data_IF_216622249788
#
_entry.id   IF_216622249788
#
_cell.length_a   1.000
_cell.length_b   1.000
_cell.length_c   1.000
_cell.angle_alpha   90.00
_cell.angle_beta   90.00
_cell.angle_gamma   90.00
#
_symmetry.space_group_name_H-M   'P 1'
#
loop_
_entity.id
_entity.type
_entity.pdbx_description
1 polymer ?
#
# COMPACT_ATOMS: atom_id res chain seq x y z
N UNK A 1 5.07 -5.98 -36.35
CA UNK A 1 3.48 -6.61 -35.80
C UNK A 1 2.97 -5.09 -34.86
N UNK A 2 1.86 -4.68 -35.17
CA UNK A 2 1.40 -3.71 -33.97
C UNK A 2 0.98 -4.57 -32.72
N UNK A 3 1.05 -3.79 -31.95
CA UNK A 3 0.89 -4.47 -30.34
C UNK A 3 -0.25 -3.99 -29.75
N UNK A 4 -1.85 -4.67 -29.51
CA UNK A 4 -3.16 -4.14 -29.18
C UNK A 4 -2.78 -3.68 -27.28
N UNK A 5 -2.99 -2.90 -27.30
CA UNK A 5 -2.87 -2.21 -26.09
C UNK A 5 -4.46 -1.37 -25.55
N UNK A 6 -4.69 -1.24 -24.03
CA UNK A 6 -5.39 0.26 -24.19
C UNK A 6 -4.91 1.31 -22.64
N UNK A 7 -5.11 2.49 -22.48
CA UNK A 7 -5.16 3.26 -21.56
C UNK A 7 -6.52 3.10 -20.42
N UNK A 8 -6.11 3.13 -19.52
CA UNK A 8 -6.88 3.27 -18.40
C UNK A 8 -6.19 4.34 -17.24
N UNK A 9 -7.34 5.10 -16.84
CA UNK A 9 -7.26 6.27 -16.17
C UNK A 9 -6.73 7.62 -16.93
N UNK A 10 -5.69 8.37 -16.09
CA UNK A 10 -5.24 9.58 -16.16
C UNK A 10 -4.31 10.29 -15.03
N UNK A 11 -3.35 10.84 -15.44
CA UNK A 11 -1.85 11.24 -14.67
C UNK A 11 -3.17 12.68 -14.82
N UNK A 12 -2.99 12.87 -12.78
CA UNK A 12 -3.85 13.86 -12.61
C UNK A 12 -2.83 14.37 -11.41
N UNK A 13 -1.90 15.72 -11.69
CA UNK A 13 -0.84 16.11 -10.97
C UNK A 13 -1.44 16.67 -9.42
N UNK A 14 -2.46 17.76 -9.87
CA UNK A 14 -3.13 17.75 -8.33
C UNK A 14 -3.69 16.14 -7.59
N UNK A 15 -3.75 15.16 -7.59
CA UNK A 15 -4.55 13.92 -6.92
C UNK A 15 -4.26 14.38 -5.46
N UNK A 16 -3.00 14.71 -5.28
CA UNK A 16 -2.86 14.60 -3.43
C UNK A 16 -3.91 15.82 -2.98
N UNK A 17 -4.38 16.66 -3.64
CA UNK A 17 -5.16 18.10 -3.13
C UNK A 17 -6.44 17.76 -2.96
N UNK A 18 -6.61 16.59 -4.12
CA UNK A 18 -8.23 16.45 -4.17
C UNK A 18 -8.75 16.25 -2.63
N UNK A 19 -9.81 16.09 -2.34
CA UNK A 19 -10.66 15.92 -0.82
C UNK A 19 -11.54 14.69 -1.51
N UNK A 20 -11.50 13.86 -0.13
CA UNK A 20 -12.54 12.93 -0.60
C UNK A 20 -13.24 12.91 1.43
N UNK A 21 -14.90 12.35 1.19
CA UNK A 21 -15.19 12.64 2.77
C UNK A 21 -15.17 10.90 3.31
N UNK A 22 -14.86 11.31 4.95
CA UNK A 22 -15.21 9.89 5.54
C UNK A 22 -14.72 10.54 7.16
N UNK A 23 -15.78 9.78 8.10
CA UNK A 23 -15.40 9.79 9.68
C UNK A 23 -14.03 9.25 10.11
N UNK A 24 -13.28 10.49 10.59
CA UNK A 24 -11.85 9.85 11.02
C UNK A 24 -11.86 8.85 11.78
N UNK A 25 -12.56 8.46 13.10
CA UNK A 25 -12.70 7.83 13.75
C UNK A 25 -12.73 5.97 13.17
N UNK A 26 -13.97 6.30 12.22
CA UNK A 26 -14.52 5.17 11.64
C UNK A 26 -13.43 4.17 10.92
N UNK A 27 -12.49 5.17 10.52
CA UNK A 27 -11.09 4.59 9.48
C UNK A 27 -9.83 4.24 10.49
N UNK A 28 -9.76 4.34 11.84
CA UNK A 28 -8.86 4.13 12.26
C UNK A 28 -8.11 2.50 12.76
N UNK A 29 -9.75 2.07 12.36
CA UNK A 29 -9.20 0.38 12.48
C UNK A 29 -8.42 -0.11 11.41
N UNK A 30 -9.00 0.52 10.44
CA UNK A 30 -8.68 -0.27 8.95
C UNK A 30 -6.92 0.45 8.63
N UNK A 31 -6.98 2.16 8.84
CA UNK A 31 -5.76 2.42 8.44
C UNK A 31 -4.38 2.47 9.51
N UNK A 32 -4.58 2.32 10.54
CA UNK A 32 -3.85 2.12 11.99
C UNK A 32 -3.81 0.97 12.92
N UNK A 33 -4.77 0.98 13.60
CA UNK A 33 -5.17 0.05 14.76
C UNK A 33 -5.24 -1.62 14.27
N UNK A 34 -5.79 -2.46 13.11
CA UNK A 34 -5.77 -3.68 13.13
C UNK A 34 -4.81 -3.64 12.33
N UNK A 35 -3.35 -2.92 11.71
CA UNK A 35 -2.41 -3.11 11.25
C UNK A 35 -1.33 -3.18 12.10
N UNK A 36 -1.31 -2.44 12.79
CA UNK A 36 -0.68 -2.37 14.13
C UNK A 36 -0.65 -3.80 15.10
N UNK A 37 -1.94 -3.91 15.48
CA UNK A 37 -2.42 -4.76 16.26
C UNK A 37 -1.45 -6.33 16.00
N UNK A 38 -2.20 -6.79 14.47
CA UNK A 38 -1.32 -7.64 13.48
C UNK A 38 -0.66 -8.15 13.08
N UNK A 39 0.72 -6.76 13.68
CA UNK A 39 2.21 -6.51 12.91
C UNK A 39 2.68 -7.19 14.70
N UNK A 40 2.55 -6.44 15.68
CA UNK A 40 2.87 -6.69 17.04
C UNK A 40 2.92 -8.15 17.08
N UNK A 41 1.01 -9.00 16.72
CA UNK A 41 1.16 -10.00 17.36
C UNK A 41 1.94 -11.44 16.46
N UNK A 42 2.41 -10.77 15.15
CA UNK A 42 3.17 -11.40 14.23
C UNK A 42 4.41 -11.23 14.59
N UNK A 43 5.09 -10.48 14.80
CA UNK A 43 6.56 -10.69 15.42
C UNK A 43 6.19 -11.48 16.62
N UNK A 44 5.33 -11.70 17.77
CA UNK A 44 5.42 -12.19 18.98
C UNK A 44 5.26 -13.37 18.56
N UNK A 45 4.77 -13.98 17.17
CA UNK A 45 4.51 -15.44 16.78
C UNK A 45 6.24 -15.79 16.08
N UNK A 46 7.08 -15.16 15.56
CA UNK A 46 7.77 -15.48 14.60
C UNK A 46 9.41 -15.38 15.86
N UNK A 47 9.51 -13.84 16.63
CA UNK A 47 10.62 -13.56 17.35
C UNK A 47 10.52 -12.79 18.87
N UNK A 48 9.75 -13.19 19.22
CA UNK A 48 9.10 -12.76 21.02
C UNK A 48 10.05 -12.11 21.57
N UNK A 49 11.38 -12.50 21.50
CA UNK A 49 12.16 -11.47 22.42
C UNK A 49 12.53 -10.47 21.65
N UNK A 50 12.12 -9.87 20.15
CA UNK A 50 12.05 -8.46 19.55
C UNK A 50 10.93 -7.49 20.11
N UNK A 51 10.16 -8.29 20.40
CA UNK A 51 8.68 -7.49 20.69
C UNK A 51 8.96 -6.41 21.18
N UNK A 52 9.42 -6.27 22.53
CA UNK A 52 9.74 -5.06 23.99
C UNK A 52 10.01 -4.08 23.32
N UNK A 53 11.39 -4.35 22.78
CA UNK A 53 12.73 -3.52 21.78
C UNK A 53 11.63 -2.39 20.55
N UNK A 54 11.15 -3.86 19.65
CA UNK A 54 9.96 -2.86 18.71
C UNK A 54 8.99 -2.22 19.52
N UNK A 55 8.26 -2.19 19.77
CA UNK A 55 7.23 -1.56 21.00
C UNK A 55 7.69 0.06 21.51
N UNK A 56 8.94 -0.17 22.24
CA UNK A 56 9.56 0.55 22.62
C UNK A 56 9.88 1.96 21.80
N UNK A 57 10.65 1.27 20.90
CA UNK A 57 11.18 2.13 19.58
C UNK A 57 10.18 2.59 19.13
N UNK A 58 9.17 1.85 18.41
CA UNK A 58 8.23 2.47 17.88
C UNK A 58 7.46 3.67 18.65
N UNK A 59 6.73 3.35 20.09
CA UNK A 59 6.54 4.41 20.82
C UNK A 59 7.29 5.80 20.71
N UNK A 60 8.21 5.61 20.81
CA UNK A 60 9.02 6.80 21.04
C UNK A 60 9.23 7.43 19.99
N UNK A 61 9.66 6.92 18.79
CA UNK A 61 9.07 7.55 17.02
C UNK A 61 7.73 8.31 16.85
N UNK A 62 6.84 8.15 17.31
CA UNK A 62 5.28 8.39 17.48
C UNK A 62 5.37 9.19 18.60
N UNK A 63 6.23 9.89 19.79
CA UNK A 63 6.57 10.42 20.63
C UNK A 63 6.85 11.93 20.44
N UNK A 64 8.01 11.58 19.04
CA UNK A 64 8.73 12.18 18.35
C UNK A 64 8.19 13.18 17.16
N UNK A 65 7.08 12.66 16.68
CA UNK A 65 6.53 12.54 15.39
C UNK A 65 5.04 13.58 15.64
N UNK A 66 4.41 13.02 17.27
CA UNK A 66 3.27 14.14 17.68
C UNK A 66 3.70 15.57 18.25
N UNK A 67 2.87 16.42 17.61
CA UNK A 67 3.11 17.44 18.04
C UNK A 67 1.99 18.01 19.07
N UNK A 68 0.98 17.04 19.82
CA UNK A 68 0.35 17.49 20.58
C UNK A 68 -0.57 16.31 20.93
N UNK A 69 -1.01 15.82 22.17
CA UNK A 69 -1.37 14.62 22.48
C UNK A 69 -2.88 14.69 22.87
N UNK A 70 -3.45 14.86 22.38
CA UNK A 70 -4.94 15.54 22.29
C UNK A 70 -5.95 14.42 23.51
N UNK A 71 -5.57 13.21 22.82
CA UNK A 71 -6.18 12.32 23.64
C UNK A 71 -5.74 12.14 25.09
N UNK A 72 -4.47 12.42 25.46
CA UNK A 72 -4.43 12.76 27.00
C UNK A 72 -4.79 14.04 27.63
N UNK A 73 -4.72 15.41 26.89
CA UNK A 73 -5.06 16.58 26.71
C UNK A 73 -6.47 16.74 26.87
N UNK A 74 -7.47 15.74 26.62
CA UNK A 74 -8.31 15.76 26.42
C UNK A 74 -9.81 14.63 27.34
N UNK A 75 -8.42 13.56 27.49
CA UNK A 75 -8.34 12.96 28.86
C UNK A 75 -9.75 11.63 27.91
N UNK A 76 -9.63 11.96 26.84
CA UNK A 76 -10.18 10.88 25.86
C UNK A 76 -9.88 9.27 25.85
N UNK A 77 -11.00 8.32 25.72
CA UNK A 77 -10.34 7.46 25.70
C UNK A 77 -9.78 6.62 25.22
N UNK A 78 -8.72 5.74 24.57
CA UNK A 78 -8.39 4.85 23.47
C UNK A 78 -8.51 3.37 23.99
N UNK A 79 -8.86 2.94 24.91
CA UNK A 79 -9.58 1.55 25.60
C UNK A 79 -10.61 1.39 24.73
N UNK A 80 -11.55 2.11 24.38
CA UNK A 80 -12.65 2.21 23.64
C UNK A 80 -12.34 1.72 22.15
N UNK A 81 -11.50 2.85 21.63
CA UNK A 81 -11.35 2.53 20.01
C UNK A 81 -10.33 1.27 20.33
N UNK A 82 -9.54 0.78 21.06
CA UNK A 82 -8.30 -0.55 20.84
C UNK A 82 -9.30 -1.92 21.01
N UNK A 83 -10.51 -1.48 21.88
CA UNK A 83 -11.17 -2.73 22.62
C UNK A 83 -11.37 -4.56 22.03
N UNK A 84 -10.76 -4.23 20.47
CA UNK A 84 -10.69 -5.18 19.67
C UNK A 84 -9.53 -6.23 18.93
N UNK A 85 -8.62 -4.83 19.67
CA UNK A 85 -7.54 -5.01 19.35
C UNK A 85 -6.14 -5.52 20.39
N UNK A 86 -6.92 -7.27 20.25
CA UNK A 86 -6.18 -7.94 21.47
C UNK A 86 -4.77 -7.50 21.61
N UNK A 87 -3.96 -7.50 21.28
CA UNK A 87 -2.60 -7.22 21.25
C UNK A 87 -2.16 -5.89 21.59
N UNK A 88 -2.93 -5.16 20.74
CA UNK A 88 -2.53 -4.21 21.31
C UNK A 88 -3.16 -3.07 22.57
N UNK A 89 -4.13 -3.86 22.92
CA UNK A 89 -4.33 -3.36 24.28
C UNK A 89 -3.53 -3.99 25.43
N UNK A 90 -2.55 -4.37 25.11
CA UNK A 90 -1.33 -4.04 26.19
C UNK A 90 -0.30 -3.28 25.91
N UNK A 91 -0.62 -2.37 24.84
CA UNK A 91 0.42 -1.35 24.46
C UNK A 91 -0.34 -0.04 24.65
N UNK A 92 -1.36 0.10 25.54
CA UNK A 92 -2.17 1.17 25.00
C UNK A 92 -1.49 2.64 24.76
N UNK A 93 -0.21 3.39 25.19
CA UNK A 93 0.69 4.21 24.99
C UNK A 93 0.97 4.53 23.25
N UNK A 94 1.72 3.41 23.15
CA UNK A 94 1.92 3.14 21.61
C UNK A 94 0.37 3.70 20.98
N UNK A 95 -0.35 2.78 20.95
CA UNK A 95 -2.19 3.22 20.47
C UNK A 95 -2.61 4.68 20.27
N UNK A 96 -2.16 5.56 21.55
CA UNK A 96 -2.90 6.60 21.49
C UNK A 96 -1.68 7.50 20.61
N UNK A 97 -0.66 6.96 21.16
CA UNK A 97 0.39 8.19 19.95
C UNK A 97 0.25 7.73 18.48
N UNK A 98 0.14 6.26 18.06
CA UNK A 98 -0.67 6.41 16.81
C UNK A 98 -1.51 7.09 16.25
N UNK A 99 -2.68 6.97 17.05
CA UNK A 99 -4.12 7.59 17.25
C UNK A 99 -3.70 9.19 16.64
N UNK A 100 -3.15 9.77 18.35
CA UNK A 100 -2.15 11.32 17.35
C UNK A 100 -1.72 11.24 16.24
N UNK A 101 -1.24 10.70 16.03
CA UNK A 101 0.07 11.08 14.98
C UNK A 101 -1.24 10.96 13.37
N UNK A 102 -2.37 9.78 13.28
CA UNK A 102 -3.26 9.84 12.73
C UNK A 102 -4.10 10.87 11.94
N UNK A 103 -4.76 11.43 13.58
CA UNK A 103 -5.70 12.57 13.30
C UNK A 103 -4.79 14.02 12.87
N UNK A 104 -3.33 14.06 13.53
CA UNK A 104 -2.70 15.04 12.49
C UNK A 104 -2.00 15.28 11.67
N UNK A 105 -2.44 13.81 10.45
CA UNK A 105 -1.59 13.97 9.15
C UNK A 105 -2.97 14.08 8.31
N UNK A 106 -4.46 13.42 9.10
CA UNK A 106 -5.08 14.01 8.29
C UNK A 106 -5.40 15.75 8.45
N UNK A 107 -5.09 16.25 9.31
CA UNK A 107 -5.02 17.47 9.30
C UNK A 107 -7.04 18.10 10.17
N UNK A 108 -7.27 17.26 10.91
CA UNK A 108 -8.35 16.96 11.54
C UNK A 108 -8.57 17.91 13.00
N UNK A 109 -8.40 19.45 12.99
CA UNK A 109 -8.22 19.73 14.26
C UNK A 109 -9.73 20.02 15.26
N UNK A 110 -10.56 19.61 14.94
CA UNK A 110 -11.65 19.91 16.07
C UNK A 110 -11.94 18.28 15.93
N UNK A 111 -12.30 18.11 17.25
CA UNK A 111 -12.84 17.05 17.96
C UNK A 111 -13.99 16.44 17.51
N UNK A 112 -15.21 17.16 17.38
CA UNK A 112 -16.50 16.83 17.08
C UNK A 112 -16.20 16.76 15.46
N UNK A 113 -15.16 16.97 14.59
CA UNK A 113 -15.10 16.51 13.08
C UNK A 113 -14.35 15.14 13.43
N UNK A 114 -14.22 14.02 14.18
CA UNK A 114 -13.32 13.44 14.51
C UNK A 114 -14.57 12.40 14.77
N UNK A 115 -15.68 12.37 14.55
CA UNK A 115 -16.59 11.63 14.80
C UNK A 115 -17.72 11.76 13.44
N UNK A 116 -17.26 12.60 12.74
CA UNK A 116 -18.81 12.91 11.63
C UNK A 116 -18.57 12.69 10.69
N UNK A 117 -18.67 12.73 8.98
CA UNK A 117 -18.11 12.66 8.07
C UNK A 117 -17.72 14.42 7.57
N UNK A 118 -16.21 14.17 7.27
CA UNK A 118 -15.67 15.63 6.81
C UNK A 118 -14.63 15.15 5.77
N UNK A 119 -14.46 16.48 5.41
CA UNK A 119 -13.75 16.49 3.68
C UNK A 119 -11.96 16.49 4.40
N UNK A 120 -11.87 15.42 3.90
CA UNK A 120 -10.31 15.55 4.07
C UNK A 120 -9.64 15.34 3.01
N UNK A 121 -8.39 16.09 2.50
CA UNK A 121 -7.40 15.69 1.14
C UNK A 121 -6.99 14.53 1.25
N UNK A 122 -6.73 14.13 -0.27
CA UNK A 122 -6.00 12.83 -0.39
C UNK A 122 -5.16 12.28 0.32
N UNK A 123 -3.54 13.69 0.41
CA UNK A 123 -2.24 13.92 1.24
C UNK A 123 -2.67 12.99 2.46
N UNK A 124 -3.47 13.60 2.99
CA UNK A 124 -3.40 13.23 4.64
C UNK A 124 -4.07 11.75 4.63
N UNK A 125 -4.43 11.51 3.53
CA UNK A 125 -5.37 10.20 3.62
C UNK A 125 -4.10 8.79 3.47
N UNK A 126 -3.49 9.01 2.15
CA UNK A 126 -2.47 8.25 2.35
C UNK A 126 -1.09 8.39 3.24
N UNK A 127 -0.98 9.58 3.91
CA UNK A 127 -0.19 10.13 4.77
C UNK A 127 -0.70 8.84 5.94
N UNK A 128 -1.84 8.64 6.83
CA UNK A 128 -2.30 7.86 7.56
C UNK A 128 -2.26 6.62 7.25
N UNK A 129 -2.01 6.45 5.88
CA UNK A 129 -1.80 4.80 5.56
C UNK A 129 -0.86 4.43 5.22
N UNK A 130 0.25 5.13 4.60
CA UNK A 130 1.53 5.08 4.39
C UNK A 130 2.69 5.41 5.31
N UNK A 131 2.54 6.42 6.45
CA UNK A 131 3.09 6.47 7.11
C UNK A 131 3.69 5.20 8.23
N UNK A 132 2.73 5.48 9.05
CA UNK A 132 2.67 4.12 10.02
C UNK A 132 3.11 3.15 9.44
N UNK A 133 3.17 2.66 7.82
CA UNK A 133 4.07 1.64 7.64
C UNK A 133 5.40 1.59 7.67
N UNK A 134 5.74 2.71 7.17
CA UNK A 134 7.20 3.48 7.47
C UNK A 134 8.19 3.19 8.18
N UNK A 135 7.21 4.10 9.04
CA UNK A 135 7.89 3.68 10.55
C UNK A 135 7.70 2.31 11.34
N UNK A 136 7.08 1.67 11.18
CA UNK A 136 6.63 0.31 11.79
C UNK A 136 7.93 -0.46 10.97
N UNK A 137 8.37 -0.66 9.66
CA UNK A 137 9.68 -0.51 9.29
C UNK A 137 11.31 -0.05 9.26
N UNK A 138 11.42 0.76 9.27
CA UNK A 138 11.88 1.98 10.13
C UNK A 138 12.61 1.53 11.57
N UNK A 139 11.47 1.04 12.06
CA UNK A 139 11.86 0.50 13.74
C UNK A 139 12.34 -0.67 13.47
N UNK A 140 11.67 -1.56 12.32
CA UNK A 140 12.18 -3.11 12.67
C UNK A 140 13.64 -3.03 12.29
N UNK A 141 13.78 -2.40 11.49
CA UNK A 141 15.60 -2.13 10.92
C UNK A 141 16.39 -1.42 12.19
N UNK A 142 16.37 -0.89 13.04
CA UNK A 142 17.01 -0.16 13.69
C UNK A 142 16.85 -1.11 15.07
N UNK A 143 15.76 -2.16 14.98
CA UNK A 143 15.97 -3.03 16.07
C UNK A 143 16.47 -4.52 15.58
N UNK A 144 16.46 -4.75 14.55
CA UNK A 144 16.81 -6.28 13.63
C UNK A 144 18.35 -5.79 13.04
N UNK A 145 17.91 -4.74 12.27
CA UNK A 145 19.38 -4.41 10.83
C UNK A 145 18.51 -4.86 10.04
N UNK A 146 18.82 -4.41 8.95
CA UNK A 146 18.22 -4.07 7.70
C UNK A 146 18.17 -5.22 7.06
N UNK A 147 18.38 -6.25 7.03
CA UNK A 147 18.43 -7.25 6.01
C UNK A 147 17.42 -8.13 6.80
N UNK A 148 17.38 -8.42 8.11
CA UNK A 148 16.29 -9.32 8.67
C UNK A 148 15.49 -8.50 9.10
N UNK A 149 15.17 -7.39 9.02
CA UNK A 149 13.84 -5.83 9.36
C UNK A 149 12.75 -6.36 7.96
N UNK A 150 13.88 -6.20 6.83
CA UNK A 150 13.46 -6.07 5.64
C UNK A 150 12.72 -7.87 5.26
N UNK A 151 13.13 -9.40 5.52
CA UNK A 151 12.96 -10.17 5.71
C UNK A 151 11.75 -10.61 6.16
N UNK A 152 11.68 -10.04 7.80
CA UNK A 152 10.61 -10.38 8.28
C UNK A 152 9.22 -9.25 7.99
N UNK A 153 9.68 -8.41 7.70
CA UNK A 153 8.99 -7.17 6.79
C UNK A 153 8.00 -8.03 5.48
N UNK A 154 8.63 -8.35 4.79
CA UNK A 154 8.32 -9.38 3.94
C UNK A 154 6.79 -10.43 4.04
N UNK A 155 7.73 -11.47 5.16
CA UNK A 155 6.58 -12.38 6.03
C UNK A 155 5.07 -12.27 6.32
N UNK A 156 5.63 -11.08 6.93
CA UNK A 156 4.46 -9.85 7.70
C UNK A 156 3.22 -9.79 6.92
N UNK A 157 3.90 -9.09 5.10
CA UNK A 157 2.83 -8.18 4.88
C UNK A 157 2.26 -9.18 3.76
N UNK A 158 2.53 -10.79 3.87
CA UNK A 158 2.57 -11.91 3.18
C UNK A 158 1.77 -12.20 3.61
N UNK A 159 1.75 -12.68 4.90
CA UNK A 159 0.77 -12.95 5.76
C UNK A 159 -0.57 -11.99 6.14
N UNK A 160 -0.06 -11.30 6.54
CA UNK A 160 -1.75 -9.92 6.47
C UNK A 160 -2.36 -10.30 5.44
N UNK A 161 -1.71 -9.90 4.27
CA UNK A 161 -2.96 -10.03 3.06
C UNK A 161 -3.27 -11.42 2.99
N UNK A 162 -2.62 -12.71 3.44
CA UNK A 162 -3.71 -14.09 3.34
C UNK A 162 -4.45 -13.75 4.16
N UNK A 163 -4.34 -13.31 5.37
CA UNK A 163 -4.82 -13.89 7.14
C UNK A 163 -6.23 -12.63 6.34
N UNK A 164 -6.29 -11.35 5.67
CA UNK A 164 -7.53 -10.80 5.46
C UNK A 164 -7.94 -10.38 3.76
N UNK A 165 -7.79 -11.53 3.05
CA UNK A 165 -7.91 -11.85 1.48
C UNK A 165 -9.50 -12.27 1.65
N UNK A 166 -10.36 -11.56 1.62
CA UNK A 166 -11.68 -12.71 0.76
C UNK A 166 -11.58 -13.61 -0.43
N UNK A 167 -12.09 -14.46 0.19
CA UNK A 167 -12.00 -15.66 -0.29
C UNK A 167 -12.00 -15.96 -1.68
N UNK A 168 -11.28 -16.26 -2.36
CA UNK A 168 -11.66 -15.91 -4.09
C UNK A 168 -12.48 -16.49 -4.52
N UNK A 169 -13.70 -14.98 -5.13
CA UNK A 169 -14.62 -15.57 -5.98
C UNK A 169 -13.48 -15.38 -7.22
N UNK A 170 -13.25 -16.78 -7.73
CA UNK A 170 -12.55 -16.47 -9.13
C UNK A 170 -13.48 -15.69 -9.93
N UNK A 171 -13.18 -14.59 -9.94
CA UNK A 171 -14.34 -13.29 -11.00
C UNK A 171 -13.80 -13.38 -12.82
N UNK A 172 -12.65 -14.32 -12.78
CA UNK A 172 -11.97 -14.41 -13.78
C UNK A 172 -11.78 -15.67 -14.02
N UNK A 173 -11.58 -16.64 -15.43
CA UNK A 173 -11.62 -18.01 -15.61
C UNK A 173 -9.91 -17.40 -16.00
N UNK A 174 -9.50 -16.76 -16.62
CA UNK A 174 -8.15 -16.56 -17.08
C UNK A 174 -7.90 -15.24 -17.47
N UNK A 175 -6.29 -14.59 -17.75
CA UNK A 175 -6.12 -13.21 -17.76
C UNK A 175 -6.84 -12.82 -18.99
N UNK A 176 -6.90 -13.55 -19.92
CA UNK A 176 -7.88 -12.59 -21.09
C UNK A 176 -8.80 -11.74 -20.70
N UNK A 177 -9.89 -12.78 -19.90
CA UNK A 177 -11.29 -12.03 -19.15
C UNK A 177 -10.86 -11.31 -18.63
N UNK A 178 -9.99 -10.86 -17.53
CA UNK A 178 -9.58 -9.88 -16.89
C UNK A 178 -9.44 -8.76 -17.69
N UNK A 179 -7.97 -8.80 -18.91
CA UNK A 179 -7.53 -8.07 -19.59
C UNK A 179 -9.28 -7.05 -20.14
N UNK A 180 -10.09 -8.33 -20.70
CA UNK A 180 -11.70 -7.22 -21.30
C UNK A 180 -12.18 -6.91 -20.58
N UNK A 181 -12.20 -7.60 -19.26
CA UNK A 181 -12.84 -6.31 -18.27
C UNK A 181 -12.42 -5.26 -18.14
N UNK A 182 -11.21 -5.21 -17.70
CA UNK A 182 -10.36 -4.03 -17.77
C UNK A 182 -10.32 -2.89 -18.89
N UNK A 183 -10.40 -3.55 -19.62
CA UNK A 183 -10.69 -2.64 -21.36
C UNK A 183 -12.11 -1.89 -21.18
N UNK A 184 -13.42 -2.86 -20.96
CA UNK A 184 -14.56 -2.28 -20.75
C UNK A 184 -15.20 -1.59 -19.92
N UNK A 185 -14.00 -1.27 -18.39
CA UNK A 185 -14.49 -0.39 -17.47
C UNK A 185 -14.55 0.60 -17.25
N UNK A 186 -13.08 1.33 -18.44
CA UNK A 186 -12.88 2.47 -18.73
C UNK A 186 -12.42 3.30 -17.86
N UNK A 187 -11.69 2.45 -16.33
CA UNK A 187 -11.32 3.19 -15.19
C UNK A 187 -11.02 4.71 -14.90
N UNK A 188 -11.72 5.56 -14.77
CA UNK A 188 -11.41 6.90 -14.30
C UNK A 188 -10.43 7.30 -12.89
N UNK A 189 -9.47 6.61 -13.22
CA UNK A 189 -8.26 6.06 -12.08
C UNK A 189 -7.46 7.58 -12.06
N UNK A 190 -6.68 7.88 -11.05
CA UNK A 190 -5.72 8.97 -11.02
C UNK A 190 -4.39 8.18 -11.54
N UNK A 191 -4.31 6.73 -11.76
CA UNK A 191 -3.34 5.95 -12.40
C UNK A 191 -3.31 5.98 -13.53
N UNK A 192 -2.58 6.38 -14.60
CA UNK A 192 -2.45 6.26 -15.93
C UNK A 192 -1.83 4.67 -16.09
N UNK A 193 -2.32 3.47 -16.60
CA UNK A 193 -2.24 2.58 -16.73
C UNK A 193 -2.64 1.90 -18.54
N UNK A 194 -1.57 1.65 -19.12
CA UNK A 194 -1.08 0.98 -20.01
C UNK A 194 -1.26 -0.09 -20.02
N UNK A 195 -2.35 -1.08 -20.43
CA UNK A 195 -2.69 -2.71 -20.19
C UNK A 195 -2.50 -3.31 -21.87
N UNK A 196 -1.72 -4.40 -21.94
CA UNK A 196 -1.47 -5.25 -23.02
C UNK A 196 -1.61 -6.56 -22.59
N UNK A 197 -1.56 -7.47 -23.43
CA UNK A 197 -1.61 -9.14 -23.54
C UNK A 197 -0.22 -9.11 -24.44
N UNK A 198 0.63 -9.86 -23.61
CA UNK A 198 1.70 -10.19 -24.14
C UNK A 198 2.07 -11.77 -24.96
N UNK A 199 1.22 -12.58 -24.31
CA UNK A 199 0.71 -14.22 -24.61
C UNK A 199 -0.32 -14.26 -24.30
N UNK A 200 -1.05 -15.48 -24.39
CA UNK A 200 -1.62 -16.55 -23.54
C UNK A 200 -1.14 -16.67 -22.00
N UNK A 201 -2.05 -16.38 -21.25
CA UNK A 201 -1.31 -16.46 -19.51
C UNK A 201 -0.45 -15.33 -19.31
N UNK A 202 0.21 -14.53 -20.36
CA UNK A 202 0.43 -13.52 -19.88
C UNK A 202 -0.19 -11.98 -20.13
N UNK A 203 -0.40 -11.38 -18.95
CA UNK A 203 -1.14 -10.25 -18.89
C UNK A 203 -0.28 -8.83 -18.60
N UNK A 204 0.13 -7.99 -18.89
CA UNK A 204 1.09 -7.05 -18.84
C UNK A 204 0.53 -5.82 -18.55
N UNK A 205 0.83 -4.58 -17.78
CA UNK A 205 0.36 -3.39 -17.11
C UNK A 205 1.48 -2.98 -16.86
N UNK A 206 1.70 -1.99 -17.11
CA UNK A 206 2.74 -0.46 -17.07
C UNK A 206 1.50 1.13 -16.27
N UNK A 207 2.53 1.06 -14.90
CA UNK A 207 2.03 2.66 -14.28
C UNK A 207 3.19 3.38 -14.66
N UNK A 208 2.53 4.62 -15.07
CA UNK A 208 2.88 5.53 -15.82
C UNK A 208 3.48 6.74 -14.70
N UNK A 209 2.42 6.84 -13.46
CA UNK A 209 2.54 7.29 -12.02
C UNK A 209 2.19 6.36 -10.83
N UNK A 210 2.22 6.78 -9.81
CA UNK A 210 2.38 6.24 -8.66
C UNK A 210 2.25 7.02 -7.44
N UNK A 211 0.73 7.78 -7.50
CA UNK A 211 0.28 8.15 -6.19
C UNK A 211 0.44 7.89 -4.82
N UNK A 212 1.18 6.75 -4.46
CA UNK A 212 1.87 6.32 -3.22
C UNK A 212 2.98 6.79 -2.77
N UNK A 213 3.81 6.52 -4.42
CA UNK A 213 5.42 6.60 -4.08
C UNK A 213 5.06 8.72 -3.96
N UNK A 214 4.21 9.66 -4.68
CA UNK A 214 4.34 10.99 -4.52
C UNK A 214 4.38 11.26 -2.82
N UNK A 215 3.25 10.17 -2.35
CA UNK A 215 2.58 10.46 -1.03
C UNK A 215 4.32 10.23 -0.21
N UNK A 216 4.97 9.92 -0.55
CA UNK A 216 6.13 9.38 0.65
C UNK A 216 7.38 10.52 -0.04
N UNK A 217 7.26 11.53 -0.49
CA UNK A 217 8.42 12.17 -1.36
C UNK A 217 9.48 12.80 -0.08
N UNK A 218 8.48 12.99 0.43
CA UNK A 218 9.13 13.68 2.05
C UNK A 218 10.23 12.64 2.92
N UNK A 219 10.02 11.68 2.47
CA UNK A 219 10.53 10.46 3.48
C UNK A 219 11.84 9.83 3.10
N UNK A 220 12.80 10.09 3.52
CA UNK A 220 13.81 9.63 3.18
C UNK A 220 14.51 8.24 2.66
N UNK A 221 14.22 7.08 2.88
CA UNK A 221 14.68 5.78 2.56
C UNK A 221 13.49 5.00 1.91
N UNK A 222 13.98 5.24 0.07
CA UNK A 222 13.73 4.60 -0.78
C UNK A 222 13.47 3.05 -1.06
N UNK A 223 14.33 2.56 0.16
CA UNK A 223 13.83 1.52 -0.36
C UNK A 223 12.73 0.97 0.46
N UNK A 224 12.52 1.84 1.94
CA UNK A 224 11.44 1.24 2.62
C UNK A 224 10.40 1.54 2.24
N UNK A 225 10.34 2.68 1.08
CA UNK A 225 8.95 3.11 0.61
C UNK A 225 8.52 1.84 -0.78
N UNK A 226 9.68 1.65 -1.35
CA UNK A 226 9.78 0.21 -1.84
C UNK A 226 8.71 -0.61 -1.48
N UNK A 227 9.07 -1.56 -0.71
CA UNK A 227 8.30 -2.61 0.35
C UNK A 227 6.91 -1.87 1.19
N UNK A 228 6.78 -0.77 1.30
CA UNK A 228 5.68 -0.02 1.75
C UNK A 228 4.47 -0.09 0.76
N UNK A 229 5.01 0.55 -0.36
CA UNK A 229 4.06 0.73 -1.91
C UNK A 229 3.97 -0.56 -2.94
N UNK A 230 4.89 -1.33 -3.03
CA UNK A 230 5.25 -2.31 -3.78
C UNK A 230 5.20 -3.95 -3.74
N UNK A 231 5.68 -3.87 -2.23
CA UNK A 231 5.64 -5.38 -2.13
C UNK A 231 4.41 -6.41 -1.84
N UNK A 232 3.46 -5.68 -1.23
CA UNK A 232 1.63 -5.97 -1.54
C UNK A 232 1.08 -6.63 -3.01
N UNK A 233 1.71 -5.89 -3.81
CA UNK A 233 0.96 -6.46 -5.09
C UNK A 233 1.45 -7.82 -5.85
N UNK A 234 2.45 -8.20 -5.33
CA UNK A 234 3.36 -9.71 -5.36
C UNK A 234 1.69 -11.02 -4.57
N UNK A 235 0.99 -10.28 -3.50
CA UNK A 235 0.15 -11.37 -2.65
C UNK A 235 -1.53 -10.67 -3.54
N UNK A 236 -1.75 -9.51 -3.91
CA UNK A 236 -2.82 -9.05 -4.22
C UNK A 236 -2.98 -9.56 -5.67
N UNK A 237 -2.04 -10.08 -6.60
CA UNK A 237 -1.71 -10.25 -7.78
C UNK A 237 -2.93 -11.80 -7.74
N UNK A 238 -2.72 -12.17 -7.03
CA UNK A 238 -3.18 -13.53 -6.41
C UNK A 238 -4.58 -13.59 -6.06
N UNK A 239 -5.26 -12.63 -5.58
CA UNK A 239 -6.55 -11.97 -5.66
C UNK A 239 -7.48 -13.12 -6.49
N UNK A 240 -7.14 -12.78 -7.70
CA UNK A 240 -7.59 -12.93 -9.48
C UNK A 240 -7.74 -14.52 -9.43
N UNK A 241 -6.63 -15.07 -8.90
CA UNK A 241 -6.50 -17.01 -8.50
C UNK A 241 -4.97 -17.28 -8.35
N UNK A 242 -4.92 -18.21 -7.27
CA UNK A 242 -3.69 -18.84 -7.14
C UNK A 242 -2.86 -18.95 -7.61
N UNK A 243 -2.86 -19.42 -9.00
CA UNK A 243 -2.03 -19.52 -10.21
C UNK A 243 -1.52 -18.48 -10.86
N UNK A 244 -1.80 -17.28 -9.81
CA UNK A 244 -1.58 -16.13 -10.45
C UNK A 244 -0.33 -15.79 -9.82
N UNK A 245 0.53 -15.64 -10.63
CA UNK A 245 2.30 -14.66 -10.16
C UNK A 245 2.90 -13.84 -10.94
N UNK A 246 2.89 -12.63 -9.99
CA UNK A 246 3.31 -11.13 -10.36
C UNK A 246 4.63 -11.62 -10.68
N UNK A 247 5.45 -10.68 -11.73
CA UNK A 247 7.01 -10.25 -11.45
C UNK A 247 6.89 -8.55 -11.69
N UNK A 248 7.91 -7.98 -11.41
CA UNK A 248 8.21 -6.50 -11.54
C UNK A 248 9.68 -6.14 -11.46
N UNK A 249 10.21 -5.87 -12.26
CA UNK A 249 11.52 -5.36 -12.53
C UNK A 249 11.95 -3.88 -12.92
N UNK A 250 10.97 -3.35 -12.83
CA UNK A 250 11.02 -1.72 -13.05
C UNK A 250 10.28 -0.97 -12.36
N UNK A 251 10.41 -0.21 -10.80
CA UNK A 251 9.67 0.49 -10.43
C UNK A 251 9.46 2.23 -9.89
N UNK A 252 8.82 2.59 -10.01
CA UNK A 252 8.81 4.24 -10.19
C UNK A 252 9.62 4.51 -8.42
N UNK A 253 9.17 3.55 -7.38
CA UNK A 253 9.61 3.27 -5.61
C UNK A 253 10.96 3.21 -6.04
N UNK A 254 12.06 3.32 -7.25
CA UNK A 254 13.19 3.01 -7.13
C UNK A 254 13.78 3.11 -8.42
N UNK A 255 13.16 4.53 -8.69
CA UNK A 255 13.68 5.58 -9.79
C UNK A 255 13.59 5.18 -11.38
N UNK A 256 12.94 4.50 -11.82
CA UNK A 256 12.04 4.27 -12.82
C UNK A 256 11.27 5.19 -13.34
N UNK A 257 11.22 5.38 -14.83
CA UNK A 257 10.08 6.21 -15.06
C UNK A 257 8.62 5.52 -14.95
N UNK A 258 8.52 4.31 -14.99
CA UNK A 258 7.21 3.68 -14.95
C UNK A 258 7.48 2.32 -13.86
N UNK A 259 6.36 1.91 -13.43
CA UNK A 259 6.21 0.35 -12.44
C UNK A 259 5.89 -0.68 -13.99
N UNK A 260 6.77 -1.68 -14.27
CA UNK A 260 6.32 -2.68 -15.13
C UNK A 260 6.08 -4.13 -14.54
N UNK A 261 4.94 -4.26 -14.57
CA UNK A 261 4.19 -5.24 -14.03
C UNK A 261 3.81 -6.49 -15.22
N UNK A 262 4.00 -7.86 -14.67
CA UNK A 262 2.98 -8.96 -15.44
C UNK A 262 2.70 -10.05 -14.75
N UNK A 263 1.42 -10.16 -15.03
CA UNK A 263 0.75 -11.39 -14.05
C UNK A 263 0.74 -12.51 -15.37
N UNK A 264 1.55 -13.62 -14.60
CA UNK A 264 1.56 -14.75 -15.05
C UNK A 264 0.60 -16.18 -14.54
N UNK A 265 -0.17 -16.33 -15.27
CA UNK A 265 -0.82 -17.86 -15.45
C UNK A 265 -0.49 -18.74 -15.52
N UNK A 266 0.39 -19.28 -14.38
CA UNK A 266 0.82 -20.80 -14.35
C UNK A 266 0.39 -22.17 -14.61
N UNK A 267 -1.36 -21.88 -15.09
CA UNK A 267 -1.79 -22.84 -15.22
C UNK A 267 -1.60 -23.25 -17.46
N UNK A 268 -1.27 -21.99 -17.81
CA UNK A 268 -0.82 -21.45 -18.87
C UNK A 268 0.44 -21.66 -19.56
N UNK A 269 0.95 -21.19 -18.85
CA UNK A 269 2.41 -20.96 -19.16
C UNK A 269 3.20 -20.67 -17.92
N UNK A 270 4.03 -21.76 -17.83
CA UNK A 270 5.69 -21.35 -16.55
C UNK A 270 6.18 -20.71 -16.56
N UNK A 271 6.66 -20.27 -17.47
CA UNK A 271 7.64 -19.33 -18.09
C UNK A 271 7.14 -17.96 -17.27
N UNK A 272 7.91 -17.22 -16.15
CA UNK A 272 7.78 -16.26 -15.79
C UNK A 272 8.94 -15.31 -15.95
N UNK A 273 9.72 -15.43 -17.27
CA UNK A 273 10.43 -14.33 -17.55
C UNK A 273 9.68 -13.32 -17.71
N UNK A 274 10.00 -12.43 -17.38
CA UNK A 274 9.56 -10.40 -17.17
C UNK A 274 10.15 -10.21 -18.86
N UNK A 275 9.41 -9.59 -19.43
CA UNK A 275 9.65 -8.65 -21.00
C UNK A 275 11.21 -7.68 -20.50
N UNK A 276 11.76 -7.81 -21.80
CA UNK A 276 13.43 -6.80 -21.45
C UNK A 276 12.88 -5.57 -21.59
N UNK A 277 13.35 -4.35 -21.20
CA UNK A 277 13.34 -3.01 -20.53
C UNK A 277 12.67 -2.33 -22.52
N UNK A 278 13.22 -3.18 -23.70
CA UNK A 278 12.82 -2.50 -24.73
C UNK A 278 11.34 -2.75 -25.18
N UNK A 279 10.87 -4.11 -24.86
CA UNK A 279 9.29 -3.97 -24.99
C UNK A 279 8.47 -2.98 -24.19
N UNK A 280 8.58 -2.51 -22.97
CA UNK A 280 8.38 -1.39 -22.31
C UNK A 280 8.47 -0.05 -22.80
N UNK A 281 9.86 -0.16 -22.84
CA UNK A 281 10.00 1.48 -23.41
C UNK A 281 9.40 1.58 -25.01
N UNK A 282 9.22 1.13 -25.71
CA UNK A 282 8.42 0.66 -26.92
C UNK A 282 6.41 0.76 -26.37
N UNK A 283 6.20 0.13 -25.47
CA UNK A 283 4.70 0.20 -25.10
C UNK A 283 4.60 1.67 -24.24
N UNK A 284 5.50 2.79 -23.79
CA UNK A 284 5.25 3.59 -22.99
C UNK A 284 5.49 4.96 -24.06
N UNK A 285 5.92 4.45 -25.15
CA UNK A 285 6.05 5.60 -26.60
C UNK A 285 4.84 5.87 -27.26
N UNK A 286 4.68 4.13 -27.55
CA UNK A 286 3.29 4.11 -28.59
C UNK A 286 1.86 4.97 -27.74
N UNK A 287 2.12 4.62 -26.04
CA UNK A 287 1.11 5.13 -25.32
C UNK A 287 0.58 6.84 -25.27
N UNK A 288 2.53 7.25 -25.40
CA UNK A 288 2.38 8.94 -25.29
C UNK A 288 2.14 9.46 -26.68
N UNK A 289 2.60 8.21 -28.05
CA UNK A 289 1.63 9.43 -29.49
C UNK A 289 0.78 9.18 -29.40
N UNK A 290 0.06 8.18 -28.90
CA UNK A 290 -2.21 8.39 -29.02
C UNK A 290 -2.77 9.41 -28.35
N UNK A 291 -1.59 10.23 -26.78
CA UNK A 291 -2.50 11.12 -25.95
C UNK A 291 -2.24 12.70 -27.13
N UNK A 292 -1.46 12.57 -28.13
CA UNK A 292 -0.82 13.36 -28.89
C UNK A 292 -2.18 13.60 -30.58
N UNK A 293 -2.80 12.86 -30.30
CA UNK A 293 -3.22 12.45 -31.22
C UNK A 293 -4.43 12.47 -31.65
#
# INVERSE_FOLDING_TARGET
MTMDFFISGRVMDNILEVSTKFNPIDRTQDFVLKPLDYLIDFIRKVRPEDVADFVKGLTQRYRELVLSDHFMEKGLEVEQLIKECKTLLQFPNLARLALNYYIQVLNVSKEDDWYTEVSIVWRGVHYAILHPRYYNLQTLIEVLGREEAINLWKMFVTSYRIANRSLPRQPFVDLKALYEERKKAKEDGSWKVIHTMVSDGKYAYLNVNCTWMKALDNLPDDEIKYYICCYGDYEDARDFHNCIILTMEHTIAQGDPYCSRVMHDTRVDYDLRHPPKEFWDSLQKAATANDDS
#
